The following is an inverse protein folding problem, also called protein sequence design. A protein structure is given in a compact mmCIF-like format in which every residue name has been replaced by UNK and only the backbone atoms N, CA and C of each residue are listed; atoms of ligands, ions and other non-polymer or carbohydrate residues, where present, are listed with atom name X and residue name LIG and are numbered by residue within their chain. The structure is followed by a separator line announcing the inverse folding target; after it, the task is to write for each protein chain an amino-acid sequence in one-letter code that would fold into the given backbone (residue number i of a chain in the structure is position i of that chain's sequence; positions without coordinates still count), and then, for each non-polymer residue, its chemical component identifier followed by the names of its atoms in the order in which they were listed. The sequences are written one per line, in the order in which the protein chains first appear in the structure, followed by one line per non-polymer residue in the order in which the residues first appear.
data_IF_434494725456
#
_entry.id   IF_434494725456
#
_cell.length_a   1.000
_cell.length_b   1.000
_cell.length_c   1.000
_cell.angle_alpha   90.00
_cell.angle_beta   90.00
_cell.angle_gamma   90.00
#
_symmetry.space_group_name_H-M   'P 1'
#
loop_
_entity.id
_entity.type
_entity.pdbx_description
1 polymer ?
#
# COMPACT_ATOMS: atom_id res chain seq x y z
N UNK A 1 -8.85 -54.69 38.33
CA UNK A 1 -8.01 -53.92 38.19
C UNK A 1 -7.52 -52.74 37.00
N UNK A 2 -7.51 -53.47 36.14
CA UNK A 2 -6.82 -53.32 34.81
C UNK A 2 -7.81 -51.80 34.13
N UNK A 3 -8.92 -52.13 34.56
CA UNK A 3 -10.21 -51.05 34.04
C UNK A 3 -10.69 -49.51 34.57
N UNK A 4 -10.28 -49.89 35.83
CA UNK A 4 -10.70 -48.30 36.41
C UNK A 4 -9.54 -48.01 36.43
N UNK A 5 -8.76 -47.89 36.25
CA UNK A 5 -6.99 -48.07 36.37
C UNK A 5 -7.07 -46.68 35.15
N UNK A 6 -7.72 -47.10 34.23
CA UNK A 6 -7.18 -46.74 32.49
C UNK A 6 -8.28 -45.46 32.58
N UNK A 7 -9.47 -45.58 33.66
CA UNK A 7 -10.44 -44.39 33.82
C UNK A 7 -10.04 -43.28 35.06
N UNK A 8 -9.11 -43.63 35.29
CA UNK A 8 -8.73 -42.78 36.53
C UNK A 8 -7.71 -42.29 35.56
N UNK A 9 -6.77 -42.84 34.96
CA UNK A 9 -5.55 -41.91 34.12
C UNK A 9 -6.59 -41.13 32.86
N UNK A 10 -7.03 -41.01 32.36
CA UNK A 10 -8.46 -40.67 31.29
C UNK A 10 -9.06 -39.54 31.73
N UNK A 11 -9.34 -39.71 33.03
CA UNK A 11 -9.78 -38.08 33.67
C UNK A 11 -9.09 -37.44 34.09
N UNK A 12 -7.57 -37.87 34.97
CA UNK A 12 -6.37 -37.22 35.22
C UNK A 12 -5.75 -36.20 33.72
N UNK A 13 -5.80 -36.98 33.11
CA UNK A 13 -5.26 -36.36 31.40
C UNK A 13 -6.15 -35.22 31.15
N UNK A 14 -7.68 -35.44 31.00
CA UNK A 14 -8.63 -34.65 31.12
C UNK A 14 -8.93 -33.47 31.52
N UNK A 15 -8.16 -33.71 32.98
CA UNK A 15 -8.21 -32.72 33.96
C UNK A 15 -6.93 -31.47 33.92
N UNK A 16 -5.93 -32.38 32.83
CA UNK A 16 -4.71 -31.88 33.03
C UNK A 16 -5.25 -30.58 31.27
N UNK A 17 -5.67 -31.37 30.43
CA UNK A 17 -5.66 -30.55 29.05
C UNK A 17 -7.05 -29.40 29.16
N UNK A 18 -7.77 -29.24 30.45
CA UNK A 18 -8.29 -28.23 30.70
C UNK A 18 -7.82 -27.28 31.53
N UNK A 19 -6.49 -27.64 31.63
CA UNK A 19 -5.51 -26.41 32.83
C UNK A 19 -5.18 -25.93 31.91
N UNK A 20 -4.82 -26.21 30.51
CA UNK A 20 -3.80 -25.12 29.62
C UNK A 20 -4.23 -24.17 29.13
N UNK A 21 -5.27 -22.99 29.58
CA UNK A 21 -6.10 -22.03 29.22
C UNK A 21 -5.04 -20.93 29.79
N UNK A 22 -4.11 -20.58 30.26
CA UNK A 22 -3.53 -19.30 30.57
C UNK A 22 -3.46 -18.36 28.86
N UNK A 23 -4.43 -17.85 29.26
CA UNK A 23 -4.42 -16.36 28.05
C UNK A 23 -3.27 -15.73 28.69
N UNK A 24 -2.22 -15.72 28.08
CA UNK A 24 -1.03 -14.89 28.32
C UNK A 24 -2.06 -13.32 28.05
N UNK A 25 -1.97 -12.58 29.16
CA UNK A 25 -2.27 -11.52 28.13
C UNK A 25 -1.19 -10.46 28.00
N UNK A 26 -0.49 -10.40 26.80
CA UNK A 26 0.49 -9.77 26.43
C UNK A 26 -0.02 -8.05 26.64
N UNK A 27 0.59 -8.02 28.10
CA UNK A 27 0.23 -6.39 28.12
C UNK A 27 1.32 -5.93 27.29
N UNK A 28 0.74 -5.21 26.75
CA UNK A 28 1.36 -3.71 25.96
C UNK A 28 2.93 -3.59 26.85
N UNK A 29 3.39 -3.94 25.89
CA UNK A 29 4.68 -3.66 26.48
C UNK A 29 5.24 -1.93 27.06
N UNK A 30 4.77 -1.62 27.98
CA UNK A 30 5.46 -0.44 28.68
C UNK A 30 6.63 -0.55 28.84
N UNK A 31 7.59 0.13 28.14
CA UNK A 31 8.94 -0.09 28.60
C UNK A 31 9.27 1.36 29.65
N UNK A 32 10.56 1.33 30.72
CA UNK A 32 10.39 1.34 32.11
C UNK A 32 11.37 2.98 31.66
N UNK A 33 11.96 2.89 30.40
CA UNK A 33 12.68 4.60 30.40
C UNK A 33 12.01 4.77 29.60
N UNK A 34 10.73 4.78 29.18
CA UNK A 34 10.12 5.74 27.80
C UNK A 34 9.11 6.54 28.79
N UNK A 35 8.76 6.17 29.99
CA UNK A 35 7.15 7.08 30.61
C UNK A 35 7.03 8.37 30.57
N UNK A 36 8.56 9.14 30.69
CA UNK A 36 8.47 10.97 30.57
C UNK A 36 9.09 11.20 28.97
N UNK A 37 9.71 10.37 28.80
CA UNK A 37 10.67 10.83 27.16
C UNK A 37 9.24 11.23 26.22
N UNK A 38 9.73 12.20 25.77
CA UNK A 38 8.90 13.47 24.29
C UNK A 38 8.39 11.90 23.92
N UNK A 39 8.87 11.03 23.20
CA UNK A 39 8.79 9.56 22.36
C UNK A 39 7.67 8.56 22.64
N UNK A 40 6.76 9.08 24.13
CA UNK A 40 6.24 7.64 24.90
C UNK A 40 4.99 7.23 24.36
N UNK A 41 4.03 8.28 23.79
CA UNK A 41 3.36 7.84 22.70
C UNK A 41 3.55 7.03 21.50
N UNK A 42 4.13 7.22 20.61
CA UNK A 42 4.66 6.77 19.59
C UNK A 42 5.27 5.15 19.61
N UNK A 43 5.96 5.22 20.84
CA UNK A 43 6.92 3.75 20.82
C UNK A 43 5.48 3.37 21.73
N UNK A 44 5.02 3.15 22.32
CA UNK A 44 3.78 2.65 23.03
C UNK A 44 2.98 1.90 22.06
N UNK A 45 2.33 3.43 21.49
CA UNK A 45 1.24 2.40 19.88
C UNK A 45 2.21 1.43 19.30
N UNK A 46 3.46 1.74 18.62
CA UNK A 46 3.98 0.37 17.77
C UNK A 46 4.56 -0.73 18.87
N UNK A 47 5.09 -0.74 19.94
CA UNK A 47 5.05 -1.44 20.79
C UNK A 47 3.76 -2.69 20.53
N UNK A 48 2.69 -1.86 21.16
CA UNK A 48 1.00 -2.20 20.83
C UNK A 48 0.72 -2.93 19.71
N UNK A 49 1.27 -2.85 18.51
CA UNK A 49 1.16 -3.00 17.25
C UNK A 49 2.16 -4.21 17.18
N UNK A 50 2.45 -4.70 18.43
CA UNK A 50 3.91 -5.62 18.16
C UNK A 50 5.02 -5.50 17.16
N UNK A 51 5.10 -4.31 16.59
CA UNK A 51 6.17 -3.51 15.68
C UNK A 51 7.42 -3.95 16.36
N UNK A 52 7.72 -3.29 17.46
CA UNK A 52 8.56 -3.07 18.15
C UNK A 52 8.56 -4.25 19.40
N UNK A 53 9.85 -4.68 20.16
CA UNK A 53 10.64 -5.19 21.14
C UNK A 53 11.34 -4.46 21.81
N UNK A 54 11.48 -4.16 23.09
CA UNK A 54 12.82 -3.78 23.69
C UNK A 54 13.27 -4.57 24.10
N UNK A 55 14.00 -4.12 24.58
CA UNK A 55 15.42 -4.98 25.39
C UNK A 55 14.93 -5.85 26.11
N UNK A 56 15.81 -7.40 26.74
CA UNK A 56 15.53 -8.56 27.53
C UNK A 56 15.70 -7.72 28.81
N UNK A 57 16.01 -6.30 29.55
CA UNK A 57 16.06 -5.79 30.61
C UNK A 57 14.86 -5.20 30.67
N UNK A 58 13.79 -5.08 29.99
CA UNK A 58 12.25 -4.27 29.77
C UNK A 58 12.92 -2.88 29.35
N UNK A 59 13.41 -2.36 28.50
CA UNK A 59 14.04 -0.96 28.23
C UNK A 59 13.85 -1.06 27.20
N UNK A 60 13.32 0.26 26.19
CA UNK A 60 13.88 0.33 24.93
C UNK A 60 14.80 1.35 24.66
N UNK A 61 15.39 1.73 25.34
CA UNK A 61 16.66 2.97 24.97
C UNK A 61 16.58 4.17 23.93
N UNK A 62 15.62 5.10 24.43
CA UNK A 62 15.40 5.90 22.90
C UNK A 62 15.87 6.73 22.30
N UNK A 63 17.20 7.07 23.38
CA UNK A 63 18.13 8.18 23.05
C UNK A 63 19.35 7.39 22.35
N UNK A 64 19.48 5.72 22.59
CA UNK A 64 20.55 5.65 21.61
C UNK A 64 20.79 5.38 19.96
N UNK A 65 21.61 5.86 19.51
CA UNK A 65 21.63 5.76 18.23
C UNK A 65 21.65 4.34 17.49
N UNK A 66 20.67 4.34 16.48
CA UNK A 66 20.41 3.65 15.54
C UNK A 66 21.76 3.30 14.15
N UNK A 67 21.86 1.99 14.44
CA UNK A 67 22.79 1.37 12.85
C UNK A 67 21.42 1.01 11.55
N UNK A 68 21.99 1.84 10.34
CA UNK A 68 21.71 1.24 9.59
C UNK A 68 20.67 0.14 9.43
N UNK A 69 21.26 -1.15 9.66
CA UNK A 69 20.65 -2.61 9.43
C UNK A 69 19.51 -2.45 10.73
N UNK A 70 19.83 -2.15 11.69
CA UNK A 70 18.52 -1.66 12.90
C UNK A 70 17.27 -0.89 12.38
N UNK A 71 17.52 0.22 11.54
CA UNK A 71 16.87 1.04 10.86
C UNK A 71 15.67 -0.05 9.62
N UNK A 72 16.35 -0.60 8.98
CA UNK A 72 16.34 -1.54 8.00
C UNK A 72 15.13 -2.24 8.48
N UNK A 73 15.63 -3.29 9.98
CA UNK A 73 14.81 -3.99 10.20
C UNK A 73 13.44 -3.27 10.63
N UNK A 74 13.34 -2.02 11.50
CA UNK A 74 12.50 -1.41 12.04
C UNK A 74 11.63 -1.19 10.97
N UNK A 75 11.89 -0.94 9.53
CA UNK A 75 11.32 -0.32 8.61
C UNK A 75 10.58 -1.70 8.09
N UNK A 76 10.96 -2.85 8.06
CA UNK A 76 10.94 -4.03 7.03
C UNK A 76 9.59 -4.32 8.14
N UNK A 77 9.91 -4.07 9.75
CA UNK A 77 8.78 -5.11 10.87
C UNK A 77 7.67 -4.22 10.31
N UNK A 78 7.69 -2.97 10.35
CA UNK A 78 6.33 -1.25 10.56
C UNK A 78 5.49 -1.57 9.22
N UNK A 79 6.20 -2.05 8.28
CA UNK A 79 5.44 -2.54 6.80
C UNK A 79 5.04 -3.91 6.65
N UNK A 80 5.50 -4.65 7.61
CA UNK A 80 5.34 -5.90 7.77
C UNK A 80 5.88 -6.96 6.34
N UNK A 81 6.97 -6.44 5.67
CA UNK A 81 7.60 -6.74 4.40
C UNK A 81 8.07 -8.25 4.76
N UNK A 82 7.80 -9.03 3.18
CA UNK A 82 7.65 -10.48 3.17
C UNK A 82 8.76 -10.71 2.38
N UNK A 83 8.45 -10.50 0.96
CA UNK A 83 9.09 -10.16 -0.09
C UNK A 83 10.92 -10.59 0.43
N UNK A 84 11.38 -11.55 -0.61
CA UNK A 84 13.19 -11.43 -0.55
C UNK A 84 13.78 -11.63 -2.01
N UNK A 85 14.58 -10.35 -2.09
CA UNK A 85 15.15 -9.61 -3.54
C UNK A 85 16.74 -10.43 -3.13
N UNK A 86 17.12 -10.63 -4.35
CA UNK A 86 18.96 -10.81 -4.29
C UNK A 86 19.28 -9.33 -4.33
N UNK A 87 20.75 -9.51 -3.55
CA UNK A 87 21.41 -8.19 -3.09
C UNK A 87 23.02 -8.78 -3.01
N UNK A 88 24.23 -8.13 -3.28
CA UNK A 88 25.42 -8.32 -2.98
C UNK A 88 26.37 -7.10 -2.34
N UNK A 89 26.23 -7.12 -1.43
CA UNK A 89 27.29 -6.66 -0.27
C UNK A 89 28.35 -7.29 0.22
N UNK A 90 29.65 -6.74 0.23
CA UNK A 90 30.65 -7.44 0.62
C UNK A 90 31.13 -7.59 1.91
N UNK A 91 30.31 -6.63 2.74
CA UNK A 91 30.43 -5.84 4.33
C UNK A 91 29.04 -7.17 5.06
N UNK A 92 27.92 -8.38 4.14
CA UNK A 92 26.89 -8.68 4.57
C UNK A 92 26.86 -10.10 4.67
N UNK A 93 27.35 -11.00 5.34
CA UNK A 93 27.10 -12.41 5.17
C UNK A 93 25.97 -13.10 5.80
N UNK A 94 25.12 -14.33 5.44
CA UNK A 94 24.03 -14.90 5.07
C UNK A 94 24.47 -15.12 6.64
N UNK A 95 25.47 -15.47 7.75
CA UNK A 95 24.87 -15.49 8.89
C UNK A 95 25.03 -14.55 10.02
N UNK A 96 24.83 -13.15 9.61
CA UNK A 96 24.75 -11.91 10.05
C UNK A 96 23.10 -11.89 10.25
N UNK A 97 22.85 -11.23 11.42
CA UNK A 97 20.93 -11.06 12.42
C UNK A 97 20.33 -10.23 11.22
N UNK A 98 20.73 -9.64 10.39
CA UNK A 98 20.47 -8.48 9.64
C UNK A 98 20.35 -8.61 8.12
N UNK A 99 20.74 -9.92 7.42
CA UNK A 99 20.84 -10.32 6.56
C UNK A 99 19.68 -10.83 5.94
N UNK A 100 18.30 -11.40 6.25
CA UNK A 100 16.90 -11.38 5.81
C UNK A 100 16.43 -10.23 5.87
N UNK A 101 16.91 -9.13 6.99
CA UNK A 101 15.83 -7.71 6.52
C UNK A 101 16.63 -7.35 5.61
N UNK A 102 17.81 -7.12 4.97
CA UNK A 102 18.55 -7.03 3.97
C UNK A 102 18.31 -7.32 2.37
N UNK A 103 17.73 -8.29 2.61
CA UNK A 103 17.08 -9.05 1.38
C UNK A 103 15.63 -8.56 0.86
N UNK A 104 14.70 -8.43 2.14
CA UNK A 104 13.53 -7.70 2.08
C UNK A 104 14.07 -6.88 1.62
N UNK A 105 14.55 -5.90 2.12
CA UNK A 105 15.10 -4.08 1.39
C UNK A 105 15.35 -3.93 0.04
N UNK A 106 16.22 -4.93 -0.17
CA UNK A 106 16.43 -5.10 -1.51
C UNK A 106 15.45 -5.86 -2.48
N UNK A 107 14.01 -6.73 -2.15
CA UNK A 107 12.88 -6.59 -2.97
C UNK A 107 12.07 -5.58 -3.07
N UNK A 108 11.87 -4.44 -2.17
CA UNK A 108 11.46 -3.52 -1.90
C UNK A 108 11.76 -1.75 -2.40
N UNK A 109 13.57 -2.74 -2.82
CA UNK A 109 14.53 -1.55 -3.42
C UNK A 109 14.39 -0.81 -2.80
N UNK A 110 14.26 -0.26 -1.38
CA UNK A 110 14.82 1.26 -0.72
C UNK A 110 16.08 1.01 -0.41
N UNK A 111 17.12 0.37 -0.65
CA UNK A 111 18.63 0.38 0.03
C UNK A 111 18.95 1.48 -0.37
N UNK A 112 20.28 2.04 -0.11
CA UNK A 112 20.91 3.61 -0.81
C UNK A 112 22.01 2.51 -2.08
N UNK A 113 21.33 2.67 -2.98
CA UNK A 113 22.41 2.33 -4.25
C UNK A 113 23.97 3.37 -4.17
N UNK A 114 24.81 2.72 -5.03
CA UNK A 114 26.25 3.35 -5.23
C UNK A 114 27.67 2.92 -4.33
N UNK A 115 27.23 1.51 -3.73
CA UNK A 115 28.62 0.99 -3.40
C UNK A 115 28.59 -0.19 -3.08
N UNK A 116 29.29 -1.13 -3.45
CA UNK A 116 29.79 -2.40 -2.94
C UNK A 116 29.75 -2.72 -1.16
N UNK A 117 29.57 -1.70 -0.45
CA UNK A 117 29.21 -1.89 0.82
C UNK A 117 28.28 -1.25 1.34
N UNK A 118 27.16 -1.93 2.22
CA UNK A 118 26.21 -1.72 2.73
C UNK A 118 26.17 -1.06 3.87
N UNK A 119 27.77 -1.11 5.09
CA UNK A 119 27.83 -0.59 6.31
C UNK A 119 26.80 -0.49 6.83
N UNK A 120 26.43 -2.00 7.27
CA UNK A 120 25.70 -2.25 8.31
C UNK A 120 25.36 -1.72 9.67
N UNK A 121 26.57 -1.99 10.54
CA UNK A 121 26.68 -1.24 11.45
C UNK A 121 26.98 0.03 11.97
N UNK A 122 27.43 1.08 10.87
CA UNK A 122 27.49 2.23 10.79
C UNK A 122 25.89 2.87 11.24
N UNK A 123 26.42 4.15 11.83
CA UNK A 123 24.91 4.80 12.21
C UNK A 123 24.29 5.54 11.05
N UNK A 124 23.19 5.38 11.30
CA UNK A 124 22.44 5.75 10.17
C UNK A 124 21.98 8.01 10.24
N UNK A 125 22.20 8.45 9.21
CA UNK A 125 22.14 9.71 8.80
C UNK A 125 20.59 10.00 9.02
N UNK A 126 20.12 11.01 9.06
CA UNK A 126 19.08 11.43 8.95
C UNK A 126 18.34 11.94 7.09
N UNK A 127 19.27 12.54 6.37
CA UNK A 127 19.31 12.01 4.92
C UNK A 127 19.19 11.10 4.68
N UNK A 128 20.20 9.92 5.01
CA UNK A 128 19.96 8.99 4.67
C UNK A 128 18.50 7.69 4.97
N UNK A 129 17.99 8.36 5.98
CA UNK A 129 16.98 7.74 6.49
C UNK A 129 15.51 8.07 5.47
N UNK A 130 15.45 9.69 5.30
CA UNK A 130 14.87 10.01 4.56
C UNK A 130 15.21 9.88 3.12
N UNK A 131 16.12 9.25 2.52
CA UNK A 131 16.52 8.70 1.07
C UNK A 131 15.28 7.03 1.10
N UNK A 132 15.84 6.45 2.72
CA UNK A 132 15.37 5.29 2.35
C UNK A 132 13.79 5.19 2.18
N UNK A 133 13.07 5.79 3.37
CA UNK A 133 11.85 6.37 3.15
C UNK A 133 11.00 6.63 2.03
N UNK A 134 11.53 7.81 1.24
CA UNK A 134 10.73 8.15 0.38
C UNK A 134 11.09 6.95 -0.61
N UNK A 135 11.55 6.72 -1.28
CA UNK A 135 12.13 5.03 -2.07
C UNK A 135 10.99 4.13 -1.41
N UNK A 136 11.38 3.70 -0.37
CA UNK A 136 10.04 2.76 0.26
C UNK A 136 8.46 3.23 -0.55
N UNK A 137 8.22 4.57 0.03
CA UNK A 137 6.92 4.84 0.26
C UNK A 137 6.81 5.22 -1.67
N UNK A 138 7.36 5.44 -2.19
CA UNK A 138 7.63 5.70 -4.03
C UNK A 138 6.60 7.19 -3.85
N UNK A 139 7.51 7.95 -3.18
CA UNK A 139 6.67 9.25 -3.27
C UNK A 139 7.11 10.16 -4.47
N UNK A 140 6.19 11.12 -5.01
CA UNK A 140 6.29 11.95 -5.81
C UNK A 140 7.19 12.61 -6.44
N UNK A 141 8.00 13.11 -7.33
CA UNK A 141 9.28 13.29 -7.34
C UNK A 141 9.06 14.94 -7.66
N UNK A 142 7.74 15.64 -7.91
CA UNK A 142 7.20 17.07 -7.70
C UNK A 142 6.27 17.43 -5.94
N UNK A 143 6.39 16.37 -5.36
CA UNK A 143 5.86 16.26 -3.57
C UNK A 143 7.11 17.19 -2.97
N UNK A 144 8.09 18.11 -3.11
CA UNK A 144 8.29 19.13 -2.11
C UNK A 144 8.37 20.13 -1.61
N UNK A 145 9.24 20.95 -0.77
CA UNK A 145 8.78 22.04 -0.25
C UNK A 145 10.09 22.82 -0.89
N UNK A 146 10.29 24.05 -0.79
CA UNK A 146 10.80 24.99 -1.24
C UNK A 146 12.20 24.53 -1.18
N UNK A 147 13.36 24.57 -1.52
CA UNK A 147 15.08 24.49 -1.53
C UNK A 147 15.39 25.63 -0.46
N UNK A 148 14.81 26.57 0.32
CA UNK A 148 15.33 27.83 0.74
C UNK A 148 14.39 27.09 2.72
N UNK A 149 13.41 26.03 2.78
CA UNK A 149 12.60 25.61 3.87
C UNK A 149 13.82 25.23 4.79
N UNK A 150 14.80 24.81 4.68
CA UNK A 150 16.22 24.63 5.55
C UNK A 150 17.16 25.89 5.77
N UNK A 151 17.26 26.39 6.35
CA UNK A 151 18.41 27.30 6.30
C UNK A 151 19.94 26.60 6.13
N UNK A 152 20.11 25.09 6.53
CA UNK A 152 20.97 24.37 6.71
C UNK A 152 20.90 23.52 4.80
N UNK A 153 20.48 23.90 4.30
CA UNK A 153 20.12 23.29 2.88
C UNK A 153 20.93 23.06 2.15
N UNK A 154 22.12 23.72 2.38
CA UNK A 154 23.29 23.68 1.23
C UNK A 154 24.24 22.67 1.88
N UNK A 155 24.15 22.49 3.33
CA UNK A 155 25.41 20.92 3.43
C UNK A 155 24.73 19.80 3.63
N UNK A 156 23.43 20.02 2.89
CA UNK A 156 22.63 18.13 2.78
C UNK A 156 23.75 17.88 1.15
N UNK A 157 24.04 16.89 1.10
CA UNK A 157 24.73 16.10 0.36
C UNK A 157 23.57 16.16 -1.23
N UNK A 158 24.16 16.39 -2.40
CA UNK A 158 23.37 16.68 -3.47
C UNK A 158 22.78 15.34 -3.71
N UNK A 159 23.10 14.63 -3.69
CA UNK A 159 22.63 12.92 -3.76
C UNK A 159 21.06 12.68 -2.77
N UNK A 160 21.08 13.47 -1.79
CA UNK A 160 20.12 13.69 -0.55
C UNK A 160 18.95 14.55 -0.86
N UNK A 161 19.27 15.69 -1.23
CA UNK A 161 18.49 16.74 -1.28
C UNK A 161 16.99 17.09 -1.68
N UNK A 162 16.84 16.10 -3.01
CA UNK A 162 15.55 15.82 -3.46
C UNK A 162 14.47 15.05 -2.21
N UNK A 163 14.89 13.83 -1.84
CA UNK A 163 14.77 12.98 -0.67
C UNK A 163 14.56 13.77 0.43
N UNK A 164 15.01 14.55 0.96
CA UNK A 164 14.95 15.24 2.27
C UNK A 164 13.95 16.61 1.97
N UNK A 165 13.89 17.20 0.74
CA UNK A 165 12.68 18.17 0.40
C UNK A 165 11.08 17.07 0.20
N UNK A 166 11.25 16.05 -0.48
CA UNK A 166 10.00 15.12 -0.42
C UNK A 166 9.58 14.40 0.90
N UNK A 167 10.32 14.27 1.82
CA UNK A 167 9.91 13.70 3.22
C UNK A 167 9.34 14.26 3.87
N UNK A 168 10.15 15.68 4.07
CA UNK A 168 9.62 16.83 4.71
C UNK A 168 8.17 17.46 4.04
N UNK A 169 7.74 17.46 3.07
CA UNK A 169 6.97 17.83 2.80
C UNK A 169 5.58 16.54 2.35
N UNK A 170 5.86 15.37 2.76
CA UNK A 170 5.44 14.29 3.38
C UNK A 170 5.01 14.20 4.54
N UNK A 171 6.05 15.25 5.59
CA UNK A 171 5.50 15.29 7.05
C UNK A 171 5.57 14.22 7.89
N UNK A 172 7.22 13.72 7.19
CA UNK A 172 7.72 12.43 7.65
C UNK A 172 8.74 13.04 8.32
N UNK A 173 9.52 13.58 8.68
CA UNK A 173 10.50 14.67 8.85
C UNK A 173 10.21 15.96 9.26
N UNK A 174 10.33 16.15 10.08
CA UNK A 174 10.67 17.82 10.51
C UNK A 174 12.11 18.34 11.30
N UNK A 175 12.43 19.37 10.74
CA UNK A 175 13.52 20.52 11.23
C UNK A 175 13.51 20.27 12.55
N UNK A 176 14.76 20.79 13.39
CA UNK A 176 14.51 20.97 15.28
C UNK A 176 14.38 22.32 15.46
N UNK A 177 13.92 22.85 16.02
CA UNK A 177 13.80 24.08 16.44
C UNK A 177 14.13 25.21 16.15
N UNK A 178 15.61 24.96 16.04
CA UNK A 178 15.79 26.20 14.82
C UNK A 178 15.79 26.05 13.88
N UNK A 179 15.02 25.57 12.94
CA UNK A 179 14.40 25.34 11.57
C UNK A 179 15.62 24.25 11.09
N UNK A 180 16.45 24.17 11.54
CA UNK A 180 17.52 23.31 10.61
C UNK A 180 17.17 21.77 10.18
N UNK A 181 17.53 21.25 9.15
CA UNK A 181 17.50 19.15 8.92
C UNK A 181 18.59 19.04 9.65
N UNK A 182 19.66 19.46 9.70
CA UNK A 182 20.92 18.60 10.33
C UNK A 182 21.16 17.26 9.26
N UNK A 183 21.71 17.55 8.39
CA UNK A 183 21.47 16.13 7.44
C UNK A 183 22.57 14.73 7.89
N UNK A 184 23.49 15.51 8.58
CA UNK A 184 24.60 14.88 9.09
C UNK A 184 24.47 14.08 10.34
N UNK A 185 23.40 14.47 10.96
CA UNK A 185 23.04 13.84 12.64
C UNK A 185 22.71 12.92 12.44
N UNK A 186 23.13 11.81 13.39
CA UNK A 186 22.63 10.37 13.20
C UNK A 186 21.50 10.14 14.44
N UNK A 187 20.40 9.57 13.72
CA UNK A 187 18.94 8.71 14.61
C UNK A 187 19.04 8.44 15.51
N UNK A 188 18.54 8.66 16.89
CA UNK A 188 18.16 7.85 17.86
C UNK A 188 17.00 7.10 17.87
N UNK A 189 16.76 5.99 18.39
CA UNK A 189 15.91 5.09 18.28
C UNK A 189 14.37 5.67 18.52
N UNK A 190 14.36 6.50 19.37
CA UNK A 190 13.09 7.66 19.20
C UNK A 190 12.66 8.32 18.00
N UNK A 191 14.12 9.38 17.70
CA UNK A 191 13.61 9.52 16.11
C UNK A 191 13.09 8.38 15.07
N UNK A 192 14.12 7.29 15.01
CA UNK A 192 13.55 6.52 14.34
C UNK A 192 12.25 6.03 14.34
N UNK A 193 11.64 5.62 15.23
CA UNK A 193 10.38 5.16 15.35
C UNK A 193 9.22 5.97 15.26
N UNK A 194 9.79 7.28 15.75
CA UNK A 194 8.96 8.61 15.74
C UNK A 194 8.60 8.91 13.24
N UNK A 195 9.37 8.36 13.36
CA UNK A 195 9.38 8.95 11.74
C UNK A 195 8.86 7.63 11.54
N UNK A 196 8.96 6.65 11.14
CA UNK A 196 7.91 5.03 11.28
C UNK A 196 6.89 5.02 11.39
N UNK A 197 6.41 5.77 12.39
CA UNK A 197 5.50 6.10 12.78
C UNK A 197 4.32 6.96 12.44
N UNK A 198 5.00 8.09 11.64
CA UNK A 198 4.50 8.85 10.47
C UNK A 198 4.29 8.50 9.36
N UNK A 199 5.50 7.80 8.59
CA UNK A 199 5.12 6.99 7.71
C UNK A 199 4.01 5.74 7.31
N UNK A 200 3.38 5.00 8.54
CA UNK A 200 2.86 4.56 8.01
C UNK A 200 1.03 4.66 9.32
N UNK A 201 1.53 5.58 10.01
CA UNK A 201 -0.05 5.70 10.15
C UNK A 201 -0.76 4.77 11.24
N UNK A 202 -1.67 5.14 10.61
CA UNK A 202 -2.95 3.73 11.51
C UNK A 202 -2.17 2.43 10.70
N UNK A 203 -2.20 1.43 12.21
CA UNK A 203 -1.47 -0.35 11.28
C UNK A 203 -2.69 -1.04 12.07
N UNK A 204 -3.25 -1.72 10.96
CA UNK A 204 -4.14 -2.82 11.04
C UNK A 204 -3.13 -4.03 10.81
N UNK A 205 -2.75 -4.81 11.44
CA UNK A 205 -2.36 -6.16 11.79
C UNK A 205 -3.50 -7.34 11.87
N UNK A 206 -4.58 -6.02 12.73
CA UNK A 206 -5.96 -6.85 12.95
C UNK A 206 -7.39 -6.45 12.26
N UNK A 207 -8.12 -6.69 12.86
CA UNK A 207 -9.54 -6.10 12.22
C UNK A 207 -9.95 -5.21 13.21
N UNK A 208 -10.62 -3.85 12.76
CA UNK A 208 -10.42 -2.63 13.40
C UNK A 208 -11.52 -1.73 13.14
N UNK A 209 -12.51 -0.77 14.08
CA UNK A 209 -13.24 0.18 13.73
C UNK A 209 -12.82 1.17 13.87
N UNK A 210 -12.83 2.05 12.92
CA UNK A 210 -12.30 3.06 13.03
C UNK A 210 -11.09 3.49 12.91
N UNK A 211 -10.65 4.47 13.43
CA UNK A 211 -9.06 4.58 13.49
C UNK A 211 -8.28 4.21 15.12
N UNK A 212 -7.73 2.88 15.07
CA UNK A 212 -6.96 3.23 16.49
C UNK A 212 -6.45 4.25 17.44
N UNK A 213 -6.25 4.28 18.83
CA UNK A 213 -5.75 5.07 20.04
C UNK A 213 -4.70 4.93 19.59
N UNK A 214 -4.42 6.44 19.91
CA UNK A 214 -2.71 6.66 19.35
C UNK A 214 -2.25 6.85 18.53
N UNK A 215 -3.65 6.55 17.17
CA UNK A 215 -2.29 6.39 15.85
C UNK A 215 -2.21 7.79 15.50
N UNK A 216 -1.47 7.62 14.50
CA UNK A 216 -1.08 8.50 13.55
C UNK A 216 -1.87 8.67 12.48
N UNK A 217 -2.97 9.39 12.29
CA UNK A 217 -4.48 9.77 11.41
C UNK A 217 -4.49 10.12 10.00
N UNK A 218 -2.49 10.33 9.14
CA UNK A 218 -2.65 11.00 8.28
C UNK A 218 -2.72 9.92 6.97
N UNK A 219 -1.89 8.76 7.40
CA UNK A 219 -1.48 7.29 6.83
C UNK A 219 -2.31 6.45 7.28
N UNK A 220 -2.59 5.29 6.36
CA UNK A 220 -2.39 3.66 7.34
C UNK A 220 -1.43 2.74 6.24
N UNK A 221 -1.65 1.51 6.86
CA UNK A 221 -1.24 0.15 6.50
C UNK A 221 -1.52 -1.21 7.10
N UNK A 222 -1.61 -1.43 6.09
CA UNK A 222 -2.69 -3.14 6.63
C UNK A 222 -1.68 -4.19 6.33
N UNK A 223 -1.07 -5.04 7.37
CA UNK A 223 0.37 -5.57 7.24
C UNK A 223 -0.37 -7.16 7.50
N UNK A 224 -1.58 -7.33 7.44
CA UNK A 224 -2.15 -9.03 7.69
C UNK A 224 -3.34 -9.16 6.32
N UNK A 225 -3.43 -10.04 5.91
CA UNK A 225 -4.55 -11.15 5.38
C UNK A 225 -5.93 -10.97 6.44
N UNK A 226 -7.11 -10.67 6.18
CA UNK A 226 -8.22 -11.39 7.33
C UNK A 226 -8.59 -10.42 8.01
N UNK A 227 -7.68 -9.16 7.80
CA UNK A 227 -8.39 -7.29 8.36
C UNK A 227 -9.16 -7.39 7.62
N UNK A 228 -10.42 -6.63 8.45
CA UNK A 228 -11.56 -5.48 7.88
C UNK A 228 -11.23 -4.02 8.63
N UNK A 229 -11.21 -3.65 7.96
CA UNK A 229 -11.36 -2.06 8.72
C UNK A 229 -12.52 -1.58 7.99
N UNK A 230 -13.55 -1.26 9.69
CA UNK A 230 -14.69 -0.99 8.94
C UNK A 230 -15.39 0.37 10.00
N UNK A 231 -15.68 1.82 9.35
CA UNK A 231 -16.49 2.84 9.82
C UNK A 231 -15.33 3.99 9.87
N UNK A 232 -14.20 3.56 9.16
CA UNK A 232 -13.02 4.42 9.52
C UNK A 232 -12.84 5.72 7.84
N UNK A 233 -12.57 6.84 8.62
CA UNK A 233 -12.04 7.92 8.21
C UNK A 233 -10.52 8.48 7.42
N UNK A 234 -10.26 7.82 6.34
CA UNK A 234 -8.46 7.76 6.35
C UNK A 234 -8.18 9.15 5.37
N UNK A 235 -7.47 9.89 6.26
CA UNK A 235 -7.56 11.18 5.12
C UNK A 235 -6.04 11.22 4.09
N UNK A 236 -5.36 10.13 4.44
CA UNK A 236 -4.12 9.88 3.59
C UNK A 236 -4.36 8.57 2.58
N UNK A 237 -2.58 8.43 2.47
CA UNK A 237 -2.65 7.13 1.53
C UNK A 237 -2.84 5.63 2.94
N UNK A 238 -3.13 4.43 2.09
CA UNK A 238 -3.55 3.50 2.64
C UNK A 238 -2.42 2.40 2.17
N UNK A 239 -1.39 2.07 2.22
CA UNK A 239 -0.95 0.63 2.32
C UNK A 239 -1.42 -0.79 2.78
N UNK A 240 -1.79 -1.39 1.32
CA UNK A 240 -1.79 -2.73 2.30
C UNK A 240 -0.08 -3.92 1.66
N UNK A 241 0.16 -3.63 2.15
CA UNK A 241 1.92 -4.30 2.04
C UNK A 241 1.57 -5.76 1.90
N UNK A 242 2.99 -6.51 1.70
CA UNK A 242 2.90 -7.39 1.08
C UNK A 242 3.19 -8.89 2.13
N UNK A 243 2.67 -8.11 3.46
CA UNK A 243 2.70 -8.52 4.87
C UNK A 243 0.47 -9.08 4.60
N UNK A 244 0.19 -8.80 4.07
CA UNK A 244 -1.40 -9.31 3.80
C UNK A 244 -1.52 -10.19 2.65
N UNK A 245 -0.08 -11.00 2.50
CA UNK A 245 -0.40 -12.25 1.41
C UNK A 245 -1.32 -12.83 1.74
N UNK A 246 -1.99 -13.78 0.93
CA UNK A 246 -2.84 -15.22 0.84
C UNK A 246 -4.20 -14.92 1.47
N UNK A 247 -4.61 -13.60 1.78
CA UNK A 247 -6.35 -13.94 1.75
C UNK A 247 -6.57 -12.38 1.40
N UNK A 248 -7.77 -11.98 2.17
CA UNK A 248 -8.37 -10.87 1.73
C UNK A 248 -8.48 -10.07 2.68
N UNK A 249 -8.45 -8.49 2.31
CA UNK A 249 -8.31 -7.60 3.59
C UNK A 249 -9.95 -6.51 2.99
N UNK A 250 -10.46 -6.24 3.53
CA UNK A 250 -11.79 -5.71 3.67
C UNK A 250 -11.71 -4.17 4.28
N UNK A 251 -12.25 -3.23 3.46
CA UNK A 251 -13.19 -2.20 3.85
C UNK A 251 -14.18 -2.02 3.92
N UNK A 252 -15.04 -1.65 5.07
CA UNK A 252 -16.38 -1.40 4.96
C UNK A 252 -17.13 -0.37 5.97
N UNK A 253 -17.67 0.51 5.21
CA UNK A 253 -18.57 1.84 5.21
C UNK A 253 -17.21 3.07 5.72
N UNK A 254 -15.93 2.79 4.80
CA UNK A 254 -15.02 3.43 4.96
C UNK A 254 -14.65 5.03 3.97
N UNK A 255 -14.02 5.62 3.79
CA UNK A 255 -13.36 6.51 3.26
C UNK A 255 -11.84 6.55 3.25
N UNK A 256 -11.70 6.57 2.27
CA UNK A 256 -9.58 6.43 1.85
C UNK A 256 -9.72 8.00 0.66
N UNK A 257 -9.72 8.89 1.61
CA UNK A 257 -9.01 10.63 0.75
C UNK A 257 -8.11 10.46 -0.03
N UNK A 258 -7.05 9.78 0.88
CA UNK A 258 -5.50 9.45 -0.30
C UNK A 258 -5.99 8.58 -1.22
N UNK A 259 -4.90 8.00 -1.60
CA UNK A 259 -4.46 6.57 -2.45
C UNK A 259 -4.70 5.19 -1.61
N UNK A 260 -5.11 4.34 -2.19
CA UNK A 260 -5.18 3.23 -1.39
C UNK A 260 -4.11 2.38 -2.20
N UNK A 261 -3.03 2.19 -1.93
CA UNK A 261 -1.82 1.07 -2.77
C UNK A 261 -2.04 -0.32 -2.60
N UNK A 262 -2.27 -1.68 -3.13
CA UNK A 262 -2.15 -3.04 -2.74
C UNK A 262 -0.91 -3.56 -3.31
N UNK A 263 -0.57 -3.57 -2.68
CA UNK A 263 1.40 -4.01 -3.07
C UNK A 263 1.35 -6.06 -2.51
N UNK A 264 0.23 -6.24 -1.95
CA UNK A 264 0.85 -7.45 -1.42
C UNK A 264 -0.46 -8.81 -2.21
N UNK A 265 0.16 -10.18 -2.44
CA UNK A 265 -0.57 -10.49 -3.00
C UNK A 265 -2.13 -11.01 -2.41
N UNK A 266 -3.10 -10.35 -2.68
CA UNK A 266 -4.03 -10.23 -1.88
C UNK A 266 -5.27 -10.12 -2.91
N UNK A 267 -6.57 -10.45 -2.09
CA UNK A 267 -7.57 -9.93 -2.53
C UNK A 267 -8.53 -8.77 -1.71
N UNK A 268 -9.02 -7.24 -2.49
CA UNK A 268 -9.38 -6.57 -1.54
C UNK A 268 -10.96 -6.68 -1.98
N UNK A 269 -11.65 -6.54 -0.83
CA UNK A 269 -12.89 -6.23 -0.65
C UNK A 269 -13.36 -4.71 -0.19
N UNK A 270 -14.36 -4.07 -1.17
CA UNK A 270 -14.45 -2.51 -0.70
C UNK A 270 -15.98 -2.54 -1.00
N UNK A 271 -16.64 -2.59 0.27
CA UNK A 271 -18.14 -2.54 0.29
C UNK A 271 -18.66 -1.18 1.44
N UNK A 272 -19.38 -0.33 0.66
CA UNK A 272 -19.92 0.90 0.68
C UNK A 272 -18.51 1.54 1.30
N UNK A 273 -17.58 1.94 0.75
CA UNK A 273 -16.37 2.23 0.73
C UNK A 273 -15.94 3.59 -0.48
N UNK A 274 -16.00 4.94 0.31
CA UNK A 274 -15.18 5.34 -1.37
C UNK A 274 -13.65 5.78 -1.05
N UNK A 275 -13.20 5.46 -2.20
CA UNK A 275 -11.32 5.93 -2.60
C UNK A 275 -11.43 6.91 -3.40
N UNK A 276 -10.13 7.53 -3.12
CA UNK A 276 -9.80 8.73 -4.12
C UNK A 276 -9.08 7.82 -5.32
N UNK A 277 -8.28 7.30 -5.19
CA UNK A 277 -7.41 6.81 -5.89
C UNK A 277 -7.20 5.25 -5.50
N UNK A 278 -7.39 4.44 -6.15
CA UNK A 278 -6.68 2.89 -6.12
C UNK A 278 -5.12 2.55 -6.91
N UNK A 279 -4.61 2.21 -6.65
CA UNK A 279 -3.36 1.54 -6.88
C UNK A 279 -2.92 0.31 -7.36
N UNK A 280 -3.14 -0.79 -7.95
CA UNK A 280 -2.42 -2.05 -7.80
C UNK A 280 -1.06 -2.42 -8.33
N UNK A 281 0.03 -2.29 -7.67
CA UNK A 281 0.93 -2.69 -7.88
C UNK A 281 2.21 -3.84 -6.65
N UNK A 282 1.57 -5.17 -7.33
CA UNK A 282 1.94 -6.12 -6.74
C UNK A 282 2.82 -7.06 -7.75
N UNK A 283 3.57 -7.87 -7.01
CA UNK A 283 4.52 -9.02 -7.87
C UNK A 283 3.96 -9.43 -8.91
N UNK A 284 5.52 -9.10 -9.70
CA UNK A 284 4.71 -9.72 -11.39
C UNK A 284 4.66 -11.52 -11.04
N UNK A 285 3.17 -11.47 -11.87
CA UNK A 285 2.67 -12.98 -12.31
C UNK A 285 1.42 -13.36 -11.17
N UNK A 286 1.75 -12.75 -10.32
CA UNK A 286 0.00 -12.66 -9.66
C UNK A 286 -1.09 -11.77 -9.89
N UNK A 287 -2.05 -12.36 -9.77
CA UNK A 287 -3.01 -11.36 -10.07
C UNK A 287 -4.01 -10.67 -8.70
N UNK A 288 -3.77 -9.57 -8.53
CA UNK A 288 -4.57 -9.06 -7.55
C UNK A 288 -5.89 -9.11 -7.59
N UNK A 289 -6.99 -9.07 -6.77
CA UNK A 289 -8.05 -9.02 -7.04
C UNK A 289 -8.95 -8.48 -5.91
N UNK A 290 -9.87 -7.20 -6.86
CA UNK A 290 -10.25 -5.92 -6.26
C UNK A 290 -11.85 -6.36 -6.21
N UNK A 291 -12.89 -6.33 -5.30
CA UNK A 291 -13.83 -6.50 -6.20
C UNK A 291 -14.80 -5.33 -4.78
N UNK A 292 -15.41 -4.55 -5.44
CA UNK A 292 -16.04 -3.09 -5.13
C UNK A 292 -17.81 -3.94 -5.16
N UNK A 293 -18.45 -3.58 -3.92
CA UNK A 293 -19.90 -3.96 -3.19
C UNK A 293 -20.59 -2.68 -2.73
N UNK A 294 -21.89 -2.79 -2.47
CA UNK A 294 -22.80 -2.13 -2.03
C UNK A 294 -22.35 -0.40 -3.02
N UNK A 295 -22.54 0.84 -1.92
CA UNK A 295 -22.56 1.90 -2.51
C UNK A 295 -20.79 2.45 -2.76
N UNK A 296 -20.02 1.52 -2.88
CA UNK A 296 -18.53 1.98 -3.46
C UNK A 296 -18.33 2.76 -4.49
N UNK A 297 -17.65 3.69 -4.43
CA UNK A 297 -16.88 4.45 -5.22
C UNK A 297 -15.41 4.48 -5.41
N UNK A 298 -14.81 4.07 -6.70
CA UNK A 298 -12.99 4.70 -6.43
C UNK A 298 -13.12 5.51 -7.80
N UNK A 299 -12.84 6.87 -7.40
CA UNK A 299 -13.02 8.16 -8.53
C UNK A 299 -11.96 7.27 -9.50
N UNK A 300 -10.34 7.24 -9.36
CA UNK A 300 -9.40 6.55 -10.10
C UNK A 300 -9.21 5.35 -9.48
N UNK A 301 -8.99 4.31 -10.99
CA UNK A 301 -8.13 3.13 -10.08
C UNK A 301 -6.93 2.98 -11.40
N UNK A 302 -5.84 2.80 -10.82
CA UNK A 302 -4.71 2.57 -11.35
C UNK A 302 -4.19 1.26 -11.80
N UNK A 303 -3.64 0.38 -12.58
CA UNK A 303 -3.53 -1.38 -12.77
C UNK A 303 -1.89 -0.90 -13.06
N UNK A 304 -0.93 -1.05 -12.35
CA UNK A 304 0.55 -1.25 -12.83
C UNK A 304 0.64 -2.54 -12.82
N UNK A 305 0.52 -3.26 -11.70
CA UNK A 305 0.72 -5.26 -12.48
C UNK A 305 -0.86 -5.35 -12.75
N UNK A 306 -0.84 -6.69 -12.71
CA UNK A 306 -1.45 -7.87 -13.11
C UNK A 306 -2.91 -7.68 -12.21
N UNK A 307 -4.14 -7.50 -12.49
CA UNK A 307 -5.08 -7.30 -11.67
C UNK A 307 -6.78 -7.44 -12.65
N UNK A 308 -7.42 -8.29 -11.86
CA UNK A 308 -9.09 -7.99 -11.82
C UNK A 308 -9.39 -7.15 -11.14
N UNK A 309 -10.95 -6.81 -11.69
CA UNK A 309 -11.46 -5.18 -10.61
C UNK A 309 -12.83 -5.77 -11.39
N UNK A 310 -13.68 -6.07 -10.03
CA UNK A 310 -14.85 -6.68 -10.42
C UNK A 310 -15.47 -5.48 -9.73
N UNK A 311 -16.82 -4.79 -10.48
CA UNK A 311 -17.00 -3.98 -10.12
C UNK A 311 -19.23 -4.38 -10.19
N UNK A 312 -19.35 -4.16 -8.77
CA UNK A 312 -20.67 -5.35 -8.94
C UNK A 312 -21.88 -3.88 -9.14
N UNK A 313 -23.08 -4.26 -8.94
CA UNK A 313 -24.16 -3.63 -9.06
C UNK A 313 -24.08 -2.41 -8.03
N UNK A 314 -24.57 -0.86 -8.57
CA UNK A 314 -24.49 -0.22 -7.66
C UNK A 314 -22.89 0.87 -7.15
N UNK A 315 -21.84 0.39 -7.44
CA UNK A 315 -20.88 0.72 -7.21
C UNK A 315 -19.98 1.15 -9.05
N UNK A 316 -19.23 1.78 -8.50
CA UNK A 316 -18.90 2.93 -9.83
C UNK A 316 -16.82 2.40 -9.64
N UNK A 317 -16.48 2.90 -10.95
CA UNK A 317 -15.15 3.05 -10.79
C UNK A 317 -15.16 4.51 -12.18
N UNK A 318 -14.74 5.66 -11.81
CA UNK A 318 -14.63 7.07 -12.24
C UNK A 318 -13.89 6.78 -13.84
N UNK A 319 -12.15 6.52 -13.39
CA UNK A 319 -11.84 6.16 -14.31
C UNK A 319 -10.53 4.92 -13.92
N UNK A 320 -10.35 4.46 -14.93
CA UNK A 320 -9.68 3.28 -15.07
C UNK A 320 -8.32 2.98 -15.79
N UNK A 321 -7.48 3.36 -15.70
CA UNK A 321 -6.24 3.57 -16.18
C UNK A 321 -5.45 2.06 -16.20
N UNK A 322 -4.96 1.66 -16.79
CA UNK A 322 -4.07 -0.10 -16.60
C UNK A 322 -2.66 0.45 -17.67
N UNK A 323 -1.75 0.20 -16.96
CA UNK A 323 -0.43 0.81 -17.20
C UNK A 323 0.49 -0.52 -18.10
N UNK A 324 1.33 -0.33 -19.14
CA UNK A 324 1.71 -1.41 -19.72
C UNK A 324 2.21 -2.79 -19.09
N UNK A 325 2.83 -2.69 -17.98
CA UNK A 325 2.89 -4.40 -17.38
C UNK A 325 1.60 -4.27 -17.04
N UNK A 326 0.36 -4.12 -16.47
CA UNK A 326 -0.87 -4.41 -16.15
C UNK A 326 -1.43 -5.86 -16.66
N UNK A 327 -0.62 -6.72 -18.07
CA UNK A 327 -0.98 -7.46 -18.92
C UNK A 327 -2.17 -8.32 -18.13
N UNK A 328 -2.95 -8.76 -19.68
CA UNK A 328 -3.87 -9.59 -19.67
C UNK A 328 -4.63 -9.52 -18.20
N UNK A 329 -4.96 -8.00 -17.23
CA UNK A 329 -5.64 -7.32 -16.26
C UNK A 329 -7.40 -7.64 -16.82
N UNK A 330 -8.51 -7.48 -16.10
CA UNK A 330 -9.59 -7.43 -16.50
C UNK A 330 -10.30 -6.82 -15.50
N UNK A 331 -11.74 -6.25 -16.20
CA UNK A 331 -12.98 -5.78 -15.41
C UNK A 331 -13.60 -6.69 -15.37
N UNK A 332 -15.19 -6.88 -14.45
CA UNK A 332 -15.84 -7.79 -14.64
C UNK A 332 -17.16 -6.92 -13.79
N UNK A 333 -18.12 -7.39 -13.56
CA UNK A 333 -19.66 -7.25 -13.16
C UNK A 333 -20.29 -6.41 -13.81
N UNK A 334 -21.40 -5.88 -13.60
CA UNK A 334 -22.46 -5.23 -13.89
C UNK A 334 -22.53 -3.34 -13.01
N UNK A 335 -21.90 -3.26 -12.47
CA UNK A 335 -21.61 -1.24 -12.12
C UNK A 335 -21.43 -0.69 -13.18
N UNK A 336 -20.81 0.47 -12.76
CA UNK A 336 -20.59 1.51 -13.56
C UNK A 336 -19.00 1.26 -13.58
N UNK A 337 -18.48 1.78 -14.92
CA UNK A 337 -17.18 1.68 -15.53
C UNK A 337 -17.77 3.09 -16.53
N UNK A 338 -16.89 4.43 -16.00
CA UNK A 338 -17.17 5.36 -16.84
C UNK A 338 -16.08 5.63 -17.81
N UNK A 339 -15.03 5.73 -17.56
CA UNK A 339 -13.80 6.03 -18.39
C UNK A 339 -12.52 4.96 -18.48
N UNK A 340 -11.83 4.30 -19.72
CA UNK A 340 -11.04 3.45 -19.39
C UNK A 340 -9.80 3.40 -20.55
N UNK A 341 -8.17 4.09 -20.37
CA UNK A 341 -7.40 4.14 -20.84
C UNK A 341 -6.39 3.14 -20.67
N UNK A 342 -6.65 2.09 -21.56
CA UNK A 342 -5.65 0.72 -22.14
C UNK A 342 -4.36 0.68 -22.60
N UNK A 343 -3.37 0.25 -21.80
CA UNK A 343 -1.86 0.46 -22.38
C UNK A 343 -1.34 -0.89 -21.96
N UNK A 344 -2.09 -2.06 -21.83
CA UNK A 344 -1.43 -3.41 -21.38
C UNK A 344 -2.77 -4.23 -22.74
N UNK A 345 -1.36 -5.19 -23.30
CA UNK A 345 -1.57 -6.33 -24.01
C UNK A 345 -2.64 -7.33 -22.98
N UNK A 346 -3.82 -8.07 -23.99
CA UNK A 346 -4.94 -8.95 -23.41
C UNK A 346 -5.79 -8.31 -22.52
N UNK A 347 -6.11 -7.21 -22.14
CA UNK A 347 -6.88 -6.41 -21.56
C UNK A 347 -8.62 -6.78 -21.98
N UNK A 348 -9.57 -7.10 -20.84
CA UNK A 348 -10.95 -7.59 -21.18
C UNK A 348 -11.67 -7.10 -20.45
N UNK A 349 -12.94 -6.48 -20.72
CA UNK A 349 -14.03 -6.46 -19.71
C UNK A 349 -15.34 -6.87 -20.14
N UNK A 350 -16.26 -7.07 -19.51
CA UNK A 350 -17.53 -7.79 -19.41
C UNK A 350 -18.60 -6.60 -19.84
N UNK A 351 -17.92 -4.94 -20.07
CA UNK A 351 -18.56 -4.20 -19.87
C UNK A 351 -17.85 -2.68 -20.85
N UNK A 352 -18.47 -2.10 -21.58
CA UNK A 352 -18.07 -0.76 -22.20
C UNK A 352 -18.19 -0.24 -21.52
N UNK A 353 -17.35 0.55 -21.24
CA UNK A 353 -17.11 2.22 -20.36
C UNK A 353 -17.76 3.17 -21.73
N UNK A 354 -18.24 4.14 -20.72
CA UNK A 354 -18.50 5.71 -21.50
C UNK A 354 -17.75 6.34 -22.47
N UNK A 355 -16.59 6.47 -22.17
CA UNK A 355 -15.56 6.42 -23.24
C UNK A 355 -14.64 5.68 -22.63
N UNK A 356 -13.33 5.50 -23.77
CA UNK A 356 -12.00 4.86 -23.88
C UNK A 356 -11.03 5.21 -24.33
N UNK A 357 -9.74 5.01 -24.12
CA UNK A 357 -8.62 5.25 -24.70
C UNK A 357 -7.96 4.18 -24.84
N UNK A 358 -6.92 3.64 -26.14
CA UNK A 358 -6.44 2.73 -26.49
C UNK A 358 -5.21 2.76 -27.53
N UNK A 359 -3.87 2.62 -26.32
CA UNK A 359 -2.74 3.21 -26.98
C UNK A 359 -2.05 2.33 -28.35
N UNK A 360 -1.74 2.72 -29.25
CA UNK A 360 -1.46 2.32 -30.49
C UNK A 360 -0.54 1.10 -30.74
N UNK A 361 -1.08 0.33 -31.44
CA UNK A 361 -1.07 -1.18 -31.71
C UNK A 361 -1.67 -2.13 -30.13
N UNK A 362 -2.54 -1.67 -28.99
CA UNK A 362 -2.70 -2.51 -28.08
C UNK A 362 -4.23 -2.62 -28.65
N UNK A 363 -4.20 -4.21 -28.26
CA UNK A 363 -6.31 -4.39 -28.66
C UNK A 363 -6.86 -4.87 -26.66
N UNK A 364 -8.07 -3.85 -27.25
CA UNK A 364 -8.91 -4.20 -25.58
C UNK A 364 -10.15 -4.68 -26.09
N UNK A 365 -10.15 -5.89 -25.27
CA UNK A 365 -11.34 -6.39 -25.14
C UNK A 365 -12.81 -6.06 -24.53
N UNK A 366 -14.11 -5.25 -25.17
CA UNK A 366 -14.90 -4.95 -24.66
C UNK A 366 -16.39 -5.98 -24.74
N UNK A 367 -17.27 -6.46 -23.46
CA UNK A 367 -18.50 -6.71 -24.25
C UNK A 367 -18.02 -8.16 -25.12
N UNK A 368 -17.11 -8.75 -24.68
CA UNK A 368 -16.53 -9.51 -26.18
C UNK A 368 -16.45 -9.12 -27.26
N UNK A 369 -16.33 -7.68 -27.82
CA UNK A 369 -15.87 -7.63 -28.79
C UNK A 369 -14.48 -7.21 -28.68
N UNK A 370 -13.84 -6.86 -29.56
CA UNK A 370 -12.10 -6.17 -29.91
C UNK A 370 -12.04 -4.98 -30.32
N UNK A 371 -11.19 -4.16 -29.64
CA UNK A 371 -11.48 -2.73 -30.27
C UNK A 371 -9.69 -2.19 -30.27
N UNK A 372 -8.94 -2.25 -31.35
CA UNK A 372 -7.53 -1.31 -31.64
C UNK A 372 -7.46 -0.33 -31.23
N UNK A 373 -6.78 -0.09 -30.67
CA UNK A 373 -5.87 1.39 -30.72
C UNK A 373 -5.10 1.97 -32.18
N UNK A 374 -5.46 3.43 -32.22
CA UNK A 374 -4.49 4.17 -33.92
C UNK A 374 -3.88 5.23 -32.97
N UNK A 375 -2.70 5.25 -33.98
CA UNK A 375 -2.12 6.86 -33.78
C UNK A 375 -3.00 8.36 -34.23
N UNK A 376 -4.62 7.91 -34.81
CA UNK A 376 -5.01 9.14 -34.66
C UNK A 376 -5.83 10.05 -33.69
N UNK A 377 -5.97 8.95 -32.51
CA UNK A 377 -6.37 9.64 -31.20
C UNK A 377 -7.88 9.85 -30.72
N UNK A 378 -8.57 8.65 -29.82
CA UNK A 378 -9.54 8.62 -29.19
C UNK A 378 -10.32 7.71 -30.21
N UNK A 379 -10.51 6.51 -29.43
CA UNK A 379 -11.44 5.38 -30.33
C UNK A 379 -12.73 4.86 -29.49
N UNK A 380 -13.20 5.93 -28.60
CA UNK A 380 -14.17 5.79 -27.75
C UNK A 380 -15.27 6.76 -27.90
N UNK A 381 -15.86 7.36 -28.54
CA UNK A 381 -17.45 8.06 -28.46
C UNK A 381 -18.64 7.78 -28.93
N UNK A 382 -19.19 6.88 -28.39
CA UNK A 382 -20.53 6.72 -28.42
C UNK A 382 -21.35 7.43 -28.11
N UNK A 383 -21.61 8.27 -28.39
CA UNK A 383 -22.86 9.42 -28.41
C UNK A 383 -24.12 8.84 -28.41
N UNK A 384 -25.56 8.41 -27.03
CA UNK A 384 -26.07 7.77 -27.50
C UNK A 384 -26.91 8.00 -28.77
N UNK A 385 -27.39 6.66 -29.86
CA UNK A 385 -28.07 7.10 -30.88
C UNK A 385 -29.33 6.93 -30.81
N UNK A 386 -30.21 8.62 -31.05
CA UNK A 386 -31.43 8.79 -30.69
C UNK A 386 -32.19 8.76 -32.36
N UNK A 387 -33.47 8.29 -32.65
CA UNK A 387 -34.00 8.08 -33.41
C UNK A 387 -35.17 9.62 -33.73
N UNK A 388 -35.33 10.02 -34.66
CA UNK A 388 -36.01 10.76 -35.35
C UNK A 388 -37.32 10.94 -36.79
N UNK A 389 -38.31 11.23 -36.18
CA UNK A 389 -38.77 10.79 -37.45
C UNK A 389 -39.19 12.62 -38.34
N UNK A 390 -38.77 12.19 -39.63
CA UNK A 390 -39.03 13.72 -40.54
C UNK A 390 -39.90 13.01 -42.03
N UNK A 391 -40.31 13.55 -42.75
CA UNK A 391 -41.12 13.01 -43.60
C UNK A 391 -41.53 12.00 -44.18
N UNK A 392 -42.08 11.44 -43.19
CA UNK A 392 -42.58 10.18 -42.80
C UNK A 392 -41.35 9.19 -43.08
N UNK A 393 -40.19 8.91 -42.31
CA UNK A 393 -39.28 8.33 -42.73
C UNK A 393 -38.67 8.48 -41.07
N UNK A 394 -37.91 7.29 -40.63
CA UNK A 394 -37.27 7.10 -39.39
C UNK A 394 -36.46 7.40 -39.26
N UNK A 395 -34.63 8.23 -38.66
CA UNK A 395 -33.72 8.39 -39.13
C UNK A 395 -32.99 8.46 -37.71
N UNK A 396 -31.73 7.65 -37.81
CA UNK A 396 -30.99 7.26 -36.67
C UNK A 396 -29.67 8.56 -36.65
N UNK A 397 -29.98 9.23 -35.60
CA UNK A 397 -28.64 10.09 -35.71
C UNK A 397 -27.78 9.90 -34.49
N UNK A 398 -26.90 9.63 -35.19
CA UNK A 398 -25.24 9.88 -34.07
C UNK A 398 -24.83 11.02 -34.10
N UNK A 399 -23.65 11.12 -33.60
CA UNK A 399 -22.66 12.47 -33.81
C UNK A 399 -21.16 11.79 -33.54
N UNK A 400 -20.42 11.35 -34.92
CA UNK A 400 -19.13 10.64 -34.64
C UNK A 400 -18.07 11.76 -34.27
N UNK A 401 -17.24 11.39 -33.22
CA UNK A 401 -16.42 12.15 -32.77
C UNK A 401 -15.02 12.03 -33.47
N UNK A 402 -14.89 10.40 -34.62
CA UNK A 402 -13.54 10.42 -34.78
C UNK A 402 -14.03 9.34 -36.03
N UNK A 403 -12.83 8.73 -36.70
CA UNK A 403 -13.03 7.52 -37.89
C UNK A 403 -13.00 6.65 -37.47
N UNK A 404 -14.78 5.72 -37.77
CA UNK A 404 -14.92 4.27 -37.63
C UNK A 404 -15.93 4.10 -38.85
N UNK A 405 -15.93 2.30 -37.93
CA UNK A 405 -16.95 2.00 -39.01
C UNK A 405 -18.25 1.66 -38.13
N UNK A 406 -19.99 2.10 -38.40
CA UNK A 406 -20.85 2.18 -37.66
C UNK A 406 -21.53 0.48 -38.27
N UNK A 407 -21.44 -0.10 -37.49
CA UNK A 407 -22.68 -1.63 -38.08
C UNK A 407 -23.99 -1.31 -37.19
N UNK A 408 -25.04 -1.57 -38.09
CA UNK A 408 -26.38 -1.40 -37.33
C UNK A 408 -27.19 -2.68 -37.94
N UNK A 409 -28.04 -3.53 -37.23
CA UNK A 409 -28.35 -4.80 -37.20
C UNK A 409 -30.05 -4.62 -37.40
N UNK A 410 -30.83 -4.51 -38.44
CA UNK A 410 -32.36 -4.65 -38.51
C UNK A 410 -32.67 -5.89 -38.26
N UNK A 411 -33.55 -6.08 -37.37
CA UNK A 411 -34.45 -7.39 -37.54
C UNK A 411 -35.75 -7.23 -38.37
#
# INVERSE_FOLDING_TARGET
MKRTFIRALAMALAVIMSLTGIAFTISAASFSDTGSHWSNQYVDYMAKKAIIAGYGDGTFKPDNKVSRAEFIKMLVETFGLTAVGPFVYNDVKETDWFYPYIGKAAAQGFLIPGSNYLDPNGQLTRAEAAAMLVRYLDLPADMTVATNYYPDYNTISSIYRTYVLQATAAGLFKGYEDGAFRPNNTLTRAEAMTILYRAAGSIYNESARGIDEGANTENAVVTKAGVNVSDANLRGNVIISEGAESGTVMFSNSNINGTLFVRGKVKVNLTNTKVNKLVVDSDDGYSVNVILAGNTNVDLAELRSRAGVTINTGTTVGALNVAPNARSSNVTGSGTLKSATIRATGFTSTQIPSSYDISEGITATFAGSSFKGSSTGTNGFITSPYVKQQDGSEYIYFTPAGSGSIRYYYS
#
